data_IF_778173806709
#
_entry.id   IF_778173806709
#
_cell.length_a   1.000
_cell.length_b   1.000
_cell.length_c   1.000
_cell.angle_alpha   90.00
_cell.angle_beta   90.00
_cell.angle_gamma   90.00
#
_symmetry.space_group_name_H-M   'P 1'
#
loop_
_entity.id
_entity.type
_entity.pdbx_description
1 polymer ?
#
# COMPACT_ATOMS: atom_id res chain seq x y z
N UNK A 1 -68.53 6.16 29.52
CA UNK A 1 -67.40 6.67 27.97
C UNK A 1 -67.06 5.28 27.75
N UNK A 2 -67.13 4.63 26.44
CA UNK A 2 -66.47 3.28 25.71
C UNK A 2 -65.42 3.69 25.41
N UNK A 3 -63.89 3.69 25.73
CA UNK A 3 -63.05 4.09 24.90
C UNK A 3 -62.47 2.52 24.53
N UNK A 4 -62.45 2.68 22.71
CA UNK A 4 -62.20 1.49 22.51
C UNK A 4 -60.32 1.94 22.25
N UNK A 5 -60.04 0.89 22.72
CA UNK A 5 -58.22 0.86 22.22
C UNK A 5 -58.17 0.64 20.81
N UNK A 6 -57.49 1.71 20.08
CA UNK A 6 -57.09 1.43 18.66
C UNK A 6 -55.60 0.76 18.68
N UNK A 7 -55.99 -0.89 18.02
CA UNK A 7 -54.82 -0.95 18.19
C UNK A 7 -54.22 -1.20 16.70
N UNK A 8 -53.74 -0.31 16.45
CA UNK A 8 -53.41 -0.04 15.10
C UNK A 8 -51.79 1.08 15.06
N UNK A 9 -50.76 0.45 16.42
CA UNK A 9 -49.17 0.84 16.09
C UNK A 9 -48.18 -0.72 15.68
N UNK A 10 -48.53 -0.79 14.94
CA UNK A 10 -47.10 -1.77 14.17
C UNK A 10 -46.73 -1.17 13.58
N UNK A 11 -45.46 -1.18 14.11
CA UNK A 11 -43.86 -0.31 13.45
C UNK A 11 -43.85 -1.11 12.46
N UNK A 12 -43.35 -0.51 10.92
CA UNK A 12 -43.50 -0.95 9.71
C UNK A 12 -42.06 -0.88 9.91
N UNK A 13 -41.81 -1.79 10.16
CA UNK A 13 -40.14 -2.49 9.89
C UNK A 13 -40.02 -1.72 8.68
N UNK A 14 -38.59 -1.19 8.52
CA UNK A 14 -37.83 -0.68 7.48
C UNK A 14 -37.62 -2.49 6.53
N UNK A 15 -37.62 -1.93 5.47
CA UNK A 15 -37.49 -3.07 4.04
C UNK A 15 -36.68 -3.86 4.88
N UNK A 16 -37.08 -5.67 4.57
CA UNK A 16 -36.31 -6.40 5.08
C UNK A 16 -35.19 -6.81 3.06
N UNK A 17 -34.36 -5.55 3.04
CA UNK A 17 -33.18 -6.23 2.14
C UNK A 17 -31.86 -6.11 2.54
N UNK A 18 -31.50 -7.04 2.01
CA UNK A 18 -29.94 -7.54 2.70
C UNK A 18 -28.96 -6.37 2.48
N UNK A 19 -28.19 -5.90 3.75
CA UNK A 19 -27.41 -5.00 3.95
C UNK A 19 -25.77 -5.55 3.73
N UNK A 20 -25.76 -6.72 3.31
CA UNK A 20 -24.91 -7.54 2.45
C UNK A 20 -24.54 -6.88 1.04
N UNK A 21 -23.32 -6.34 0.72
CA UNK A 21 -23.04 -5.63 -0.23
C UNK A 21 -22.40 -6.80 -1.24
N UNK A 22 -23.07 -7.60 -2.38
CA UNK A 22 -22.52 -9.32 -2.97
C UNK A 22 -21.23 -9.40 -2.70
N UNK A 23 -20.06 -8.07 -2.39
CA UNK A 23 -18.73 -8.96 -2.78
C UNK A 23 -17.98 -9.35 -1.62
N UNK A 24 -18.02 -10.34 -1.09
CA UNK A 24 -17.25 -10.85 0.32
C UNK A 24 -15.59 -11.25 -0.33
N UNK A 25 -15.25 -11.32 -1.89
CA UNK A 25 -14.29 -11.12 -2.52
C UNK A 25 -13.93 -10.70 -3.36
N UNK A 26 -13.16 -9.66 -4.47
CA UNK A 26 -12.99 -9.64 -5.50
C UNK A 26 -12.15 -9.46 -6.02
N UNK A 27 -11.67 -10.73 -6.81
CA UNK A 27 -10.48 -10.69 -7.58
C UNK A 27 -9.95 -9.36 -8.13
N UNK A 28 -8.71 -8.93 -8.35
CA UNK A 28 -8.23 -7.87 -8.48
C UNK A 28 -8.21 -7.32 -10.32
N UNK A 29 -8.63 -6.43 -10.85
CA UNK A 29 -8.54 -6.43 -11.66
C UNK A 29 -7.47 -6.33 -12.41
N UNK A 30 -6.83 -6.46 -13.85
CA UNK A 30 -5.74 -6.37 -14.40
C UNK A 30 -4.80 -4.68 -14.14
N UNK A 31 -5.70 -3.71 -13.92
CA UNK A 31 -5.41 -2.75 -14.04
C UNK A 31 -4.78 -2.18 -12.47
N UNK A 32 -5.64 -2.83 -11.64
CA UNK A 32 -5.21 -2.64 -10.23
C UNK A 32 -3.78 -3.69 -9.71
N UNK A 33 -4.07 -4.87 -10.43
CA UNK A 33 -2.75 -5.56 -10.42
C UNK A 33 -1.38 -4.82 -11.19
N UNK A 34 -1.23 -3.65 -11.74
CA UNK A 34 -0.29 -3.16 -12.79
C UNK A 34 0.53 -2.18 -11.61
N UNK A 35 2.14 -2.79 -11.43
CA UNK A 35 2.64 -1.51 -10.56
C UNK A 35 2.76 -0.43 -11.35
N UNK A 36 2.49 0.46 -10.70
CA UNK A 36 3.26 2.20 -11.03
C UNK A 36 4.17 1.87 -11.64
N UNK A 37 4.83 1.89 -13.09
CA UNK A 37 5.84 2.37 -13.60
C UNK A 37 6.90 3.71 -12.82
N UNK A 38 5.87 4.57 -12.30
CA UNK A 38 6.97 5.35 -11.58
C UNK A 38 6.69 4.77 -10.18
N UNK A 39 6.24 3.29 -9.59
CA UNK A 39 7.05 3.29 -8.38
C UNK A 39 8.22 2.32 -8.53
N UNK A 40 8.08 1.60 -9.68
CA UNK A 40 9.69 0.77 -10.63
C UNK A 40 10.60 1.65 -10.10
N UNK A 41 10.64 2.72 -10.99
CA UNK A 41 11.49 4.13 -11.10
C UNK A 41 12.69 4.48 -9.52
N UNK A 42 10.98 4.73 -9.20
CA UNK A 42 11.55 5.47 -7.57
C UNK A 42 12.33 4.31 -6.80
N UNK A 43 11.97 2.84 -7.14
CA UNK A 43 12.94 1.91 -6.28
C UNK A 43 14.05 1.69 -6.63
N UNK A 44 14.15 1.72 -8.22
CA UNK A 44 15.51 1.87 -8.64
C UNK A 44 16.35 2.39 -8.28
N UNK A 45 15.96 4.14 -8.32
CA UNK A 45 16.64 5.11 -8.18
C UNK A 45 17.33 5.03 -6.53
N UNK A 46 16.69 4.78 -5.82
CA UNK A 46 17.17 4.44 -4.49
C UNK A 46 18.23 3.18 -4.21
N UNK A 47 18.16 2.27 -5.28
CA UNK A 47 18.77 1.57 -4.84
C UNK A 47 20.39 1.33 -5.67
N UNK A 48 20.30 2.46 -6.62
CA UNK A 48 21.33 2.80 -7.51
C UNK A 48 21.57 3.96 -7.00
N UNK A 49 20.77 4.76 -5.69
CA UNK A 49 22.21 5.93 -4.81
C UNK A 49 22.86 5.08 -3.79
N UNK A 50 22.02 3.86 -3.57
CA UNK A 50 22.83 3.16 -2.01
C UNK A 50 24.24 2.84 -2.69
N UNK A 51 23.68 2.10 -3.88
CA UNK A 51 25.11 1.20 -5.12
C UNK A 51 25.98 2.53 -5.30
N UNK A 52 25.91 3.32 -5.84
CA UNK A 52 27.19 4.40 -6.00
C UNK A 52 27.67 4.46 -4.61
N UNK A 53 26.79 5.19 -3.44
CA UNK A 53 27.20 5.72 -2.53
C UNK A 53 28.36 4.78 -1.97
N UNK A 54 27.89 3.26 -1.86
CA UNK A 54 28.62 2.23 -1.47
C UNK A 54 29.92 1.55 -2.03
N UNK A 55 29.43 2.17 -3.74
CA UNK A 55 30.65 1.69 -4.39
C UNK A 55 32.05 3.00 -4.23
N UNK A 56 31.23 4.25 -4.24
CA UNK A 56 32.45 5.71 -3.62
C UNK A 56 33.27 5.17 -2.33
N UNK A 57 32.41 4.87 -1.24
CA UNK A 57 33.59 4.65 -0.05
C UNK A 57 34.00 3.43 -0.34
N UNK A 58 33.96 2.48 -0.72
CA UNK A 58 34.87 1.04 -1.04
C UNK A 58 35.92 1.42 -2.02
N UNK A 59 35.39 2.72 -2.94
CA UNK A 59 36.58 2.67 -3.63
C UNK A 59 37.76 4.01 -2.95
N UNK A 60 37.22 4.46 -2.02
CA UNK A 60 37.91 5.63 -1.22
C UNK A 60 38.77 5.20 -0.31
N UNK A 61 38.43 4.17 0.22
CA UNK A 61 39.17 3.05 1.06
C UNK A 61 40.20 2.60 0.83
N UNK A 62 39.89 2.10 -0.40
CA UNK A 62 41.13 1.10 -1.25
C UNK A 62 41.67 1.99 -1.71
N UNK A 63 41.72 3.16 -2.17
CA UNK A 63 42.76 4.09 -2.91
C UNK A 63 43.77 4.37 -1.95
N UNK A 64 43.14 5.02 -0.31
CA UNK A 64 43.87 5.31 0.22
C UNK A 64 44.74 4.46 1.34
N UNK A 65 44.33 3.00 1.11
CA UNK A 65 45.36 1.54 2.11
C UNK A 65 46.39 1.60 0.91
N UNK A 66 46.16 2.12 -0.71
CA UNK A 66 46.90 1.82 -1.48
C UNK A 66 48.44 2.47 -1.31
N UNK A 67 47.46 4.17 -1.44
CA UNK A 67 48.78 5.56 -1.84
C UNK A 67 49.42 5.22 0.49
N UNK A 68 48.70 4.39 1.30
CA UNK A 68 49.38 4.31 2.83
C UNK A 68 50.75 3.43 2.81
N UNK A 69 50.46 2.09 1.24
CA UNK A 69 51.46 1.37 1.36
C UNK A 69 52.30 1.56 0.36
N UNK A 70 51.82 1.76 -0.35
CA UNK A 70 52.99 1.74 -1.91
C UNK A 70 52.73 3.31 -2.30
N UNK A 71 52.55 4.35 -1.95
CA UNK A 71 53.14 5.85 -1.86
C UNK A 71 54.11 6.35 -1.14
N UNK A 72 55.23 6.32 -1.91
CA UNK A 72 56.43 7.09 -1.87
C UNK A 72 56.13 9.18 -1.09
#
# INVERSE_FOLDING_TARGET
MKETASHSNTPVFAKNESNTKPVLYQHPTAAEMRTSRWAIIWANAKDFAIFIATALVLWFIVTTVIMAIFGD
#
